data_IF_145488127138
#
_entry.id   IF_145488127138
#
_cell.length_a   1.000
_cell.length_b   1.000
_cell.length_c   1.000
_cell.angle_alpha   90.00
_cell.angle_beta   90.00
_cell.angle_gamma   90.00
#
_symmetry.space_group_name_H-M   'P 1'
#
loop_
_entity.id
_entity.type
_entity.pdbx_description
1 polymer ?
#
# COMPACT_ATOMS: atom_id res chain seq x y z
N UNK A 1 49.72 -33.90 60.57
CA UNK A 1 48.77 -33.92 59.20
C UNK A 1 47.60 -32.99 59.53
N UNK A 2 47.67 -31.62 59.24
CA UNK A 2 46.01 -30.59 59.37
C UNK A 2 45.32 -30.99 57.94
N UNK A 3 43.92 -31.28 58.35
CA UNK A 3 43.25 -31.32 57.10
C UNK A 3 43.02 -30.10 56.20
N UNK A 4 42.89 -30.17 54.68
CA UNK A 4 42.72 -29.48 53.93
C UNK A 4 41.62 -28.81 53.71
N UNK A 5 41.67 -27.86 53.64
CA UNK A 5 40.09 -26.90 53.04
C UNK A 5 39.56 -26.47 51.69
N UNK A 6 38.66 -27.41 51.41
CA UNK A 6 38.46 -27.45 50.11
C UNK A 6 37.78 -25.98 49.96
N UNK A 7 38.19 -25.47 48.78
CA UNK A 7 37.61 -24.25 48.09
C UNK A 7 36.30 -24.18 47.66
N UNK A 8 35.42 -24.04 47.60
CA UNK A 8 33.73 -23.98 47.19
C UNK A 8 33.95 -22.74 46.02
N UNK A 9 33.88 -22.79 45.00
CA UNK A 9 33.93 -22.11 43.50
C UNK A 9 32.86 -21.58 43.39
N UNK A 10 31.97 -21.28 44.30
CA UNK A 10 29.98 -20.26 44.06
C UNK A 10 30.23 -18.87 44.79
N UNK A 11 30.88 -17.99 44.26
CA UNK A 11 30.04 -16.48 44.47
C UNK A 11 30.83 -15.36 43.92
N UNK A 12 31.05 -15.51 43.03
CA UNK A 12 31.33 -13.95 42.20
C UNK A 12 30.28 -13.08 42.24
N UNK A 13 30.35 -12.55 43.13
CA UNK A 13 29.46 -11.09 42.77
C UNK A 13 30.01 -10.10 41.78
N UNK A 14 29.82 -9.49 40.87
CA UNK A 14 30.69 -8.97 39.86
C UNK A 14 30.33 -7.43 41.08
N UNK A 15 31.74 -6.92 41.11
CA UNK A 15 32.08 -5.74 41.90
C UNK A 15 31.28 -4.55 41.06
N UNK A 16 31.28 -4.52 39.88
CA UNK A 16 30.18 -3.58 38.86
C UNK A 16 28.81 -3.94 39.35
N UNK A 17 27.75 -3.59 40.39
CA UNK A 17 26.71 -3.40 40.00
C UNK A 17 26.38 -2.20 39.34
N UNK A 18 25.67 -2.80 37.75
CA UNK A 18 25.00 -2.30 36.88
C UNK A 18 24.16 -1.08 37.38
N UNK A 19 24.41 -0.35 38.00
CA UNK A 19 22.98 0.75 38.54
C UNK A 19 22.61 1.18 37.33
N UNK A 20 21.31 0.60 37.10
CA UNK A 20 20.11 0.60 36.16
C UNK A 20 19.61 1.59 36.01
N UNK A 21 20.11 2.35 35.09
CA UNK A 21 20.13 3.44 34.97
C UNK A 21 18.68 3.97 33.97
N UNK A 22 17.98 3.38 34.96
CA UNK A 22 16.56 3.62 34.54
C UNK A 22 15.91 5.00 34.66
N UNK A 23 15.79 5.68 33.65
CA UNK A 23 15.75 7.60 33.66
C UNK A 23 14.43 7.87 34.33
N UNK A 24 14.61 8.33 35.64
CA UNK A 24 13.83 8.97 36.27
C UNK A 24 12.49 9.16 35.38
N UNK A 25 10.78 8.94 36.05
CA UNK A 25 9.61 9.91 35.13
C UNK A 25 10.23 11.18 34.64
N UNK A 26 10.69 11.80 35.26
CA UNK A 26 10.72 13.27 35.25
C UNK A 26 12.47 13.74 34.18
N UNK A 27 12.80 12.83 34.31
CA UNK A 27 14.00 12.33 33.37
C UNK A 27 13.33 12.20 31.67
N UNK A 28 12.77 11.05 32.12
CA UNK A 28 11.66 10.52 31.15
C UNK A 28 10.83 12.42 29.90
N UNK A 29 10.44 12.47 31.10
CA UNK A 29 9.31 13.67 30.63
C UNK A 29 10.17 14.80 29.95
N UNK A 30 11.25 15.13 30.32
CA UNK A 30 12.15 15.94 29.94
C UNK A 30 12.54 15.85 28.91
N UNK A 31 12.88 14.68 27.99
CA UNK A 31 13.88 14.11 27.27
C UNK A 31 12.07 14.33 26.08
N UNK A 32 11.36 14.00 26.62
CA UNK A 32 9.79 13.87 25.53
C UNK A 32 10.24 15.48 25.12
N UNK A 33 10.09 16.21 26.13
CA UNK A 33 9.89 18.03 25.69
C UNK A 33 11.29 18.32 24.92
N UNK A 34 12.58 17.99 25.17
CA UNK A 34 13.55 18.10 24.19
C UNK A 34 13.28 17.46 22.91
N UNK A 35 12.79 16.43 22.87
CA UNK A 35 12.59 15.91 21.23
C UNK A 35 11.20 16.58 20.48
N UNK A 36 10.30 17.03 21.59
CA UNK A 36 9.22 17.57 21.00
C UNK A 36 9.89 19.38 20.75
N UNK A 37 10.54 19.96 21.32
CA UNK A 37 10.99 21.24 20.88
C UNK A 37 12.22 21.34 19.56
N UNK A 38 13.09 19.71 19.71
CA UNK A 38 14.23 19.83 18.65
C UNK A 38 13.29 19.75 17.65
N UNK A 39 12.49 18.75 17.59
CA UNK A 39 10.74 18.77 16.22
C UNK A 39 10.75 19.61 15.53
N UNK A 40 10.16 20.93 16.93
CA UNK A 40 9.56 22.07 15.94
C UNK A 40 10.33 22.92 15.87
N UNK A 41 11.87 23.46 16.31
CA UNK A 41 13.41 23.85 15.99
C UNK A 41 13.13 23.61 13.91
N UNK A 42 13.19 22.51 14.05
CA UNK A 42 13.69 21.59 12.85
C UNK A 42 12.77 21.99 11.29
N UNK A 43 11.29 21.91 11.98
CA UNK A 43 9.85 22.52 11.55
C UNK A 43 10.12 23.87 11.21
N UNK A 44 10.46 24.82 11.94
CA UNK A 44 10.17 26.45 11.46
C UNK A 44 11.61 26.59 11.04
N UNK A 45 13.17 25.65 10.79
CA UNK A 45 14.06 25.93 10.33
C UNK A 45 13.53 25.62 8.65
N UNK A 46 12.70 24.66 8.78
CA UNK A 46 12.08 24.04 7.30
C UNK A 46 11.28 25.51 6.60
N UNK A 47 10.42 25.33 7.23
CA UNK A 47 9.01 26.42 6.79
C UNK A 47 9.78 27.39 6.18
N UNK A 48 10.78 28.27 7.36
CA UNK A 48 11.69 29.37 6.86
C UNK A 48 12.20 29.72 5.30
N UNK A 49 13.20 28.03 5.42
CA UNK A 49 13.63 27.91 4.06
C UNK A 49 13.07 27.92 3.06
N UNK A 50 11.58 27.34 3.24
CA UNK A 50 10.70 27.29 2.24
C UNK A 50 10.54 28.47 1.98
N UNK A 51 9.82 29.31 2.52
CA UNK A 51 9.59 30.74 2.36
C UNK A 51 10.18 31.96 1.70
N UNK A 52 12.01 31.36 1.96
CA UNK A 52 12.67 32.05 1.16
C UNK A 52 13.25 31.89 -0.04
N UNK A 53 12.93 30.73 -0.34
CA UNK A 53 13.18 30.11 -1.72
C UNK A 53 12.16 30.69 -2.68
N UNK A 54 11.01 30.91 -2.58
CA UNK A 54 10.01 30.80 -3.57
C UNK A 54 9.84 29.63 -4.10
N UNK A 55 10.10 28.05 -3.65
CA UNK A 55 9.81 27.08 -4.18
C UNK A 55 8.59 27.04 -4.51
N UNK A 56 7.32 27.57 -3.29
CA UNK A 56 5.85 26.99 -3.62
C UNK A 56 5.54 27.48 -5.04
N UNK A 57 5.93 28.82 -5.66
CA UNK A 57 5.14 28.88 -6.95
C UNK A 57 5.93 28.21 -7.88
N UNK A 58 7.02 28.06 -7.92
CA UNK A 58 7.81 26.89 -8.60
C UNK A 58 6.98 25.72 -9.02
N UNK A 59 6.99 24.97 -7.73
CA UNK A 59 5.74 23.40 -7.35
C UNK A 59 4.76 24.02 -8.14
N UNK A 60 3.92 24.92 -8.03
CA UNK A 60 2.54 25.03 -8.35
C UNK A 60 2.67 25.16 -10.15
N UNK A 61 3.52 26.15 -10.25
CA UNK A 61 3.69 26.19 -12.13
C UNK A 61 4.12 24.89 -12.25
N UNK A 62 4.57 23.98 -12.06
CA UNK A 62 4.97 22.76 -12.43
C UNK A 62 3.81 21.64 -12.34
N UNK A 63 2.87 22.08 -11.08
CA UNK A 63 1.47 21.47 -11.21
C UNK A 63 0.55 21.83 -12.37
N UNK A 64 0.60 22.80 -12.51
CA UNK A 64 -0.48 23.29 -13.59
C UNK A 64 0.20 22.89 -15.05
N UNK A 65 1.39 23.07 -15.07
CA UNK A 65 2.09 22.35 -16.42
C UNK A 65 2.26 21.03 -16.29
N UNK A 66 2.03 20.22 -15.69
CA UNK A 66 1.74 18.62 -15.57
C UNK A 66 0.29 18.41 -15.84
N UNK A 67 -0.73 19.03 -14.89
CA UNK A 67 -2.35 18.98 -15.16
C UNK A 67 -2.74 19.52 -16.58
N UNK A 68 -2.07 20.77 -17.18
CA UNK A 68 -2.44 20.64 -18.55
C UNK A 68 -2.10 19.46 -19.37
N UNK A 69 -0.79 18.90 -19.30
CA UNK A 69 -0.38 17.88 -19.73
C UNK A 69 -1.58 16.56 -19.93
N UNK A 70 -1.70 16.73 -18.81
CA UNK A 70 -2.17 15.26 -17.99
C UNK A 70 -4.11 15.50 -18.54
N UNK A 71 -4.55 16.37 -18.92
CA UNK A 71 -5.55 16.94 -19.78
C UNK A 71 -5.34 17.00 -21.06
N UNK A 72 -4.72 17.41 -21.63
CA UNK A 72 -4.72 17.33 -23.17
C UNK A 72 -4.48 15.32 -23.21
N UNK A 73 -3.62 15.03 -22.90
CA UNK A 73 -3.26 13.21 -23.20
C UNK A 73 -4.89 12.49 -23.02
N UNK A 74 -5.25 12.71 -21.57
CA UNK A 74 -6.39 12.39 -21.07
C UNK A 74 -7.50 12.53 -22.21
N UNK A 75 -7.71 13.84 -22.62
CA UNK A 75 -8.57 14.30 -23.71
C UNK A 75 -8.23 13.39 -25.42
N UNK A 76 -6.97 13.33 -25.84
CA UNK A 76 -6.46 12.81 -26.79
C UNK A 76 -6.66 10.87 -26.88
N UNK A 77 -6.54 10.19 -25.11
CA UNK A 77 -6.85 8.79 -25.67
C UNK A 77 -8.54 8.87 -25.29
N UNK A 78 -9.45 10.09 -24.65
CA UNK A 78 -10.68 9.65 -24.67
C UNK A 78 -11.37 9.64 -26.30
N UNK A 79 -10.65 10.45 -26.93
CA UNK A 79 -11.18 10.40 -28.55
C UNK A 79 -11.15 8.81 -28.94
N UNK A 80 -9.18 8.64 -28.59
CA UNK A 80 -9.10 7.37 -29.53
C UNK A 80 -9.75 6.33 -29.00
N UNK A 81 -10.15 6.14 -27.77
CA UNK A 81 -10.86 4.84 -27.43
C UNK A 81 -12.46 5.12 -27.88
N UNK A 82 -13.37 6.19 -27.62
CA UNK A 82 -14.31 6.85 -28.55
C UNK A 82 -14.25 6.04 -30.01
N UNK A 83 -13.25 6.83 -30.55
CA UNK A 83 -13.27 6.12 -32.10
C UNK A 83 -12.94 4.53 -32.19
N UNK A 84 -12.56 3.89 -31.42
CA UNK A 84 -12.26 2.12 -31.34
C UNK A 84 -13.76 1.82 -30.88
N UNK A 85 -14.24 2.11 -30.00
CA UNK A 85 -15.42 1.87 -29.60
C UNK A 85 -16.82 1.71 -30.35
N UNK A 86 -16.56 3.02 -31.17
CA UNK A 86 -17.76 3.05 -32.40
C UNK A 86 -17.53 2.02 -33.29
N UNK A 87 -16.37 1.50 -33.73
CA UNK A 87 -15.70 0.35 -34.49
C UNK A 87 -16.45 -1.20 -33.67
N UNK A 88 -16.18 -0.56 -32.79
CA UNK A 88 -16.77 -1.88 -32.14
C UNK A 88 -18.12 -2.68 -31.83
N UNK A 89 -19.03 -1.53 -32.35
CA UNK A 89 -20.46 -1.09 -32.74
C UNK A 89 -21.55 -0.95 -31.67
N UNK A 90 -20.18 0.05 -30.61
CA UNK A 90 -20.52 1.54 -29.73
C UNK A 90 -20.70 0.50 -28.48
N UNK A 91 -20.87 1.73 -27.17
CA UNK A 91 -20.24 1.67 -25.83
C UNK A 91 -21.61 -0.09 -24.88
N UNK A 92 -22.72 -0.24 -25.19
CA UNK A 92 -22.78 -1.21 -25.24
C UNK A 92 -22.11 -2.53 -25.22
N UNK A 93 -21.97 -2.03 -26.55
CA UNK A 93 -20.83 -3.79 -27.53
C UNK A 93 -19.54 -4.31 -26.70
N UNK A 94 -18.89 -2.86 -26.44
CA UNK A 94 -17.50 -2.56 -25.70
C UNK A 94 -17.57 -3.01 -23.95
N UNK A 95 -18.86 -2.48 -23.50
CA UNK A 95 -18.89 -2.96 -21.87
C UNK A 95 -19.37 -4.46 -22.19
N UNK A 96 -20.03 -4.89 -22.52
CA UNK A 96 -20.57 -6.26 -22.62
C UNK A 96 -19.01 -7.20 -23.26
N UNK A 97 -18.24 -6.63 -24.03
CA UNK A 97 -17.15 -7.35 -24.02
C UNK A 97 -15.69 -7.46 -22.97
N UNK A 98 -16.37 -5.86 -22.07
CA UNK A 98 -14.95 -5.84 -21.68
C UNK A 98 -15.59 -6.90 -19.90
N UNK A 99 -16.92 -6.91 -19.50
CA UNK A 99 -17.38 -7.76 -18.70
C UNK A 99 -17.38 -9.33 -19.17
N UNK A 100 -17.35 -9.73 -20.21
CA UNK A 100 -16.78 -11.57 -20.65
C UNK A 100 -15.57 -11.72 -20.45
N UNK A 101 -14.60 -10.57 -20.98
CA UNK A 101 -13.60 -11.08 -20.17
C UNK A 101 -12.82 -10.78 -18.84
N UNK A 102 -13.85 -9.86 -17.91
CA UNK A 102 -13.59 -10.27 -16.46
C UNK A 102 -13.83 -11.91 -15.90
N UNK A 103 -15.21 -11.72 -16.43
CA UNK A 103 -15.92 -13.03 -16.05
C UNK A 103 -15.06 -14.54 -16.39
N UNK A 104 -14.37 -14.04 -17.82
CA UNK A 104 -13.09 -15.37 -18.06
C UNK A 104 -12.21 -15.51 -17.54
N UNK A 105 -11.55 -14.38 -17.16
CA UNK A 105 -10.37 -14.02 -16.37
C UNK A 105 -10.77 -14.68 -14.88
N UNK A 106 -12.00 -14.11 -14.06
CA UNK A 106 -12.67 -14.25 -13.19
C UNK A 106 -12.72 -16.21 -12.98
N UNK A 107 -13.24 -16.54 -13.75
CA UNK A 107 -13.66 -17.84 -13.60
C UNK A 107 -12.33 -18.63 -13.87
N UNK A 108 -10.86 -18.35 -14.79
CA UNK A 108 -9.55 -19.06 -14.45
C UNK A 108 -8.97 -18.65 -13.05
N UNK A 109 -9.45 -17.49 -12.20
CA UNK A 109 -8.65 -17.23 -10.74
C UNK A 109 -9.88 -17.96 -9.65
N UNK A 110 -10.80 -18.23 -9.92
CA UNK A 110 -11.78 -18.93 -9.07
C UNK A 110 -11.50 -20.60 -9.03
N UNK A 111 -11.30 -20.86 -10.51
CA UNK A 111 -10.69 -22.69 -10.43
C UNK A 111 -8.89 -22.48 -9.93
N UNK A 112 -8.20 -21.51 -10.07
CA UNK A 112 -7.62 -21.62 -9.53
C UNK A 112 -7.30 -21.64 -8.00
N UNK A 113 -7.94 -20.49 -6.93
CA UNK A 113 -8.33 -20.59 -5.73
C UNK A 113 -9.20 -22.09 -5.59
N UNK A 114 -9.91 -22.21 -6.09
CA UNK A 114 -10.83 -23.95 -5.49
C UNK A 114 -9.44 -24.70 -5.37
N UNK A 115 -8.51 -25.14 -6.62
CA UNK A 115 -7.25 -25.75 -6.31
C UNK A 115 -6.62 -25.76 -5.54
N UNK A 116 -6.45 -24.22 -5.06
CA UNK A 116 -5.44 -23.54 -3.89
C UNK A 116 -5.89 -24.12 -2.53
N UNK A 117 -7.37 -23.88 -2.15
CA UNK A 117 -8.19 -24.45 -1.90
C UNK A 117 -8.24 -25.54 -1.29
N UNK A 118 -8.14 -26.67 -2.08
CA UNK A 118 -8.35 -27.91 -1.85
C UNK A 118 -7.14 -28.65 -1.40
N UNK A 119 -5.81 -28.13 -2.15
CA UNK A 119 -4.09 -28.44 -1.98
C UNK A 119 -4.55 -27.95 -0.20
N UNK A 120 -4.83 -26.71 -0.06
CA UNK A 120 -4.40 -25.94 1.42
C UNK A 120 -5.20 -27.66 2.60
N UNK A 121 -6.09 -27.73 1.86
CA UNK A 121 -7.09 -29.01 2.71
C UNK A 121 -6.55 -30.35 2.67
N UNK A 122 -5.86 -30.82 2.15
CA UNK A 122 -4.93 -31.82 1.35
C UNK A 122 -3.86 -32.25 2.57
N UNK A 123 -3.80 -33.65 3.05
CA UNK A 123 -2.70 -34.17 3.33
C UNK A 123 -1.67 -33.81 3.15
N UNK A 124 -1.22 -33.83 1.82
CA UNK A 124 0.08 -32.99 1.11
C UNK A 124 0.51 -31.76 2.01
N UNK A 125 -0.46 -30.98 1.96
CA UNK A 125 0.12 -29.83 2.83
C UNK A 125 0.57 -29.83 3.91
N UNK A 126 0.45 -30.77 4.99
CA UNK A 126 0.56 -30.51 6.39
C UNK A 126 2.04 -31.65 6.05
N UNK A 127 2.54 -31.84 5.39
CA UNK A 127 4.17 -32.33 4.88
C UNK A 127 4.93 -31.37 4.35
N UNK A 128 4.47 -30.39 4.24
CA UNK A 128 5.45 -28.79 3.43
C UNK A 128 6.09 -27.97 4.74
N UNK A 129 6.99 -27.64 4.31
CA UNK A 129 7.87 -26.60 5.44
C UNK A 129 6.91 -25.42 5.78
N UNK A 130 6.90 -25.09 7.07
CA UNK A 130 6.03 -23.93 7.85
C UNK A 130 6.36 -22.44 7.29
N UNK A 131 7.58 -22.49 6.40
CA UNK A 131 6.87 -21.35 5.58
C UNK A 131 6.91 -21.69 4.20
N UNK A 132 6.56 -22.66 3.47
CA UNK A 132 5.97 -22.77 2.68
C UNK A 132 4.02 -22.66 2.62
N UNK A 133 4.30 -23.27 4.13
CA UNK A 133 2.43 -22.86 4.65
C UNK A 133 2.26 -21.95 4.50
N UNK A 134 3.05 -20.94 5.18
CA UNK A 134 2.55 -19.35 5.38
C UNK A 134 2.64 -18.85 3.80
N UNK A 135 3.48 -19.03 3.09
CA UNK A 135 2.94 -18.42 1.87
C UNK A 135 1.71 -18.56 0.78
N UNK A 136 1.54 -19.98 1.00
CA UNK A 136 0.71 -20.31 0.20
C UNK A 136 -1.26 -19.65 1.42
N UNK A 137 -0.16 -19.68 2.79
CA UNK A 137 -1.91 -19.02 3.34
C UNK A 137 -2.00 -17.56 3.02
N UNK A 138 -0.94 -16.95 2.94
CA UNK A 138 -0.86 -15.12 2.07
C UNK A 138 -1.37 -15.63 1.08
N UNK A 139 -1.24 -16.11 0.10
CA UNK A 139 -1.54 -16.02 -1.20
C UNK A 139 -2.84 -16.19 -1.36
N UNK A 140 -3.90 -17.04 -0.67
CA UNK A 140 -4.92 -17.94 -0.36
C UNK A 140 -5.76 -15.82 0.50
N UNK A 141 -5.12 -15.74 1.20
CA UNK A 141 -5.63 -14.78 1.85
C UNK A 141 -5.60 -13.20 0.75
N UNK A 142 -4.65 -12.92 0.23
CA UNK A 142 -4.55 -11.67 -1.18
C UNK A 142 -5.31 -12.25 -2.07
N UNK A 143 -5.76 -13.27 -2.66
CA UNK A 143 -6.57 -13.56 -3.39
C UNK A 143 -8.16 -13.24 -3.00
N UNK A 144 -8.37 -13.48 -1.89
CA UNK A 144 -9.59 -13.35 -1.46
C UNK A 144 -10.00 -11.76 -1.14
N UNK A 145 -8.95 -10.89 -0.58
CA UNK A 145 -9.08 -9.41 -0.30
C UNK A 145 -9.53 -8.93 -2.16
N UNK A 146 -8.54 -8.95 -3.03
CA UNK A 146 -8.89 -9.01 -3.88
C UNK A 146 -10.22 -8.65 -4.67
N UNK A 147 -10.89 -9.97 -4.49
CA UNK A 147 -12.15 -10.09 -5.07
C UNK A 147 -13.57 -9.75 -4.06
N UNK A 148 -13.24 -8.95 -2.87
CA UNK A 148 -13.80 -8.36 -2.44
C UNK A 148 -14.24 -7.13 -2.67
N UNK A 149 -12.76 -6.32 -3.70
CA UNK A 149 -12.83 -4.81 -4.11
C UNK A 149 -13.24 -4.92 -5.40
N UNK A 150 -13.65 -6.25 -6.12
CA UNK A 150 -14.23 -6.05 -7.64
C UNK A 150 -15.49 -6.21 -7.10
N UNK A 151 -16.02 -6.11 -6.21
CA UNK A 151 -17.99 -6.59 -6.49
C UNK A 151 -17.96 -5.29 -5.71
N UNK A 152 -17.41 -4.56 -5.19
CA UNK A 152 -18.00 -2.76 -4.95
C UNK A 152 -17.89 -1.92 -6.12
N UNK A 153 -17.22 -2.61 -7.22
CA UNK A 153 -17.59 -1.20 -8.45
C UNK A 153 -18.72 -1.39 -9.24
N UNK A 154 -19.62 -2.35 -9.48
CA UNK A 154 -20.22 -2.56 -10.12
C UNK A 154 -21.65 -1.69 -10.30
N UNK A 155 -21.21 -0.62 -9.34
CA UNK A 155 -22.16 0.65 -9.64
C UNK A 155 -22.36 1.23 -10.90
N UNK A 156 -24.06 0.65 -11.38
CA UNK A 156 -24.90 1.50 -12.33
C UNK A 156 -24.56 2.90 -13.08
N UNK A 157 -23.88 2.65 -14.11
CA UNK A 157 -23.94 3.51 -15.29
C UNK A 157 -24.78 3.46 -16.46
N UNK A 158 -25.71 4.06 -16.79
CA UNK A 158 -26.77 4.09 -17.54
C UNK A 158 -26.19 5.03 -18.83
N UNK A 159 -25.32 5.22 -19.17
CA UNK A 159 -24.69 6.57 -19.84
C UNK A 159 -24.28 5.56 -21.09
N UNK A 160 -24.93 5.77 -22.33
CA UNK A 160 -24.17 5.19 -23.60
C UNK A 160 -22.95 5.85 -24.11
N UNK A 161 -22.03 6.53 -23.71
CA UNK A 161 -21.04 6.88 -23.77
C UNK A 161 -19.86 7.30 -23.00
N UNK A 162 -18.57 6.85 -23.23
CA UNK A 162 -17.41 6.71 -22.15
C UNK A 162 -17.33 8.03 -22.12
N UNK A 163 -17.12 8.52 -20.66
CA UNK A 163 -16.97 9.48 -19.89
C UNK A 163 -15.54 9.34 -19.28
N UNK A 164 -14.84 10.69 -19.09
CA UNK A 164 -13.83 11.45 -18.89
C UNK A 164 -13.48 10.17 -17.34
N UNK A 165 -14.26 10.46 -16.45
CA UNK A 165 -14.47 9.95 -15.67
C UNK A 165 -14.16 8.28 -15.48
N UNK A 166 -15.03 7.54 -16.47
CA UNK A 166 -14.36 6.38 -17.01
C UNK A 166 -13.43 6.53 -17.14
N UNK A 167 -12.90 6.71 -18.09
CA UNK A 167 -11.75 6.83 -18.27
C UNK A 167 -10.16 6.80 -17.20
N UNK A 168 -10.59 7.65 -16.45
CA UNK A 168 -9.68 7.49 -14.86
C UNK A 168 -9.92 6.44 -14.27
N UNK A 169 -11.01 6.17 -13.83
CA UNK A 169 -11.53 4.77 -13.37
C UNK A 169 -10.66 3.68 -13.96
N UNK A 170 -10.78 3.60 -15.48
CA UNK A 170 -9.96 2.10 -16.11
C UNK A 170 -8.60 2.63 -15.85
N UNK A 171 -7.86 3.53 -15.90
CA UNK A 171 -6.51 3.77 -15.96
C UNK A 171 -6.11 3.72 -13.90
N UNK A 172 -7.02 3.44 -12.92
CA UNK A 172 -6.81 3.54 -11.63
C UNK A 172 -5.81 4.78 -11.21
N UNK A 173 -6.63 6.57 -11.61
CA UNK A 173 -6.10 7.17 -11.19
C UNK A 173 -7.26 7.82 -10.79
N UNK A 174 -6.71 9.39 -9.64
CA UNK A 174 -7.49 9.83 -9.10
C UNK A 174 -8.54 11.02 -9.72
N UNK A 175 -9.30 11.22 -10.31
CA UNK A 175 -9.92 12.43 -11.09
C UNK A 175 -9.12 13.49 -10.80
N UNK A 176 -9.48 13.72 -9.33
CA UNK A 176 -9.59 14.83 -8.68
C UNK A 176 -7.92 15.62 -8.59
N UNK A 177 -6.84 14.78 -8.87
CA UNK A 177 -5.98 15.17 -8.94
C UNK A 177 -5.64 15.86 -10.21
N UNK A 178 -6.01 15.85 -11.17
CA UNK A 178 -6.53 16.64 -12.51
C UNK A 178 -7.05 18.23 -12.45
N UNK A 179 -8.32 17.60 -12.04
CA UNK A 179 -9.39 18.55 -12.12
C UNK A 179 -9.78 19.25 -10.75
N UNK A 180 -9.09 19.40 -9.96
CA UNK A 180 -9.48 20.21 -8.21
C UNK A 180 -7.88 21.25 -8.52
#
# INVERSE_FOLDING_TARGET
MPPSKTYNPKSFKPLIQSKSNRPSPVEKSLDLQIKYWLKRKDLLVKAVKYQKTNEFEKINDLIEKWRKICHQASNYLLNSMQVKIMHMGGHSAWKQQQKDKKANQSFGNESCRENLSDFVNSEEFTHLSSYEQSDLMEQLNETLNESILENEDEGTFLDDQLTMHELYRLLNLDYDLIYN
#
